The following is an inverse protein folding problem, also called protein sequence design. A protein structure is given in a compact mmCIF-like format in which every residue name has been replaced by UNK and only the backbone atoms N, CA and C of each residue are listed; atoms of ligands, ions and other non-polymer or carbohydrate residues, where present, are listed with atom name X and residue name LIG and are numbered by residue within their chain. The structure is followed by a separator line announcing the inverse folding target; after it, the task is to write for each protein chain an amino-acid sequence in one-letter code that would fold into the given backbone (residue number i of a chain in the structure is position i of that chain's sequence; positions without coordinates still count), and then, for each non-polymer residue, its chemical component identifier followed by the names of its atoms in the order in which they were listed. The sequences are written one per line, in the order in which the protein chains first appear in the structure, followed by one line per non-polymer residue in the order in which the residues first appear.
data_IF_332700303537
#
_entry.id   IF_332700303537
#
_cell.length_a   1.000
_cell.length_b   1.000
_cell.length_c   1.000
_cell.angle_alpha   90.00
_cell.angle_beta   90.00
_cell.angle_gamma   90.00
#
_symmetry.space_group_name_H-M   'P 1'
#
loop_
_entity.id
_entity.type
_entity.pdbx_description
1 polymer ?
#
# COMPACT_ATOMS: atom_id res chain seq x y z
N UNK A 1 -10.29 -10.14 -1.56
CA UNK A 1 -9.40 -11.02 -0.76
C UNK A 1 -8.06 -9.71 -1.31
N UNK A 2 -6.96 -9.31 -0.56
CA UNK A 2 -5.87 -8.94 -0.21
C UNK A 2 -4.86 -9.22 -0.82
N UNK A 3 -4.60 -10.45 -1.29
CA UNK A 3 -3.96 -11.90 -1.95
C UNK A 3 -2.58 -10.52 -2.44
N UNK A 4 -3.36 -10.36 -3.86
CA UNK A 4 -2.23 -9.46 -4.57
C UNK A 4 -1.62 -8.24 -4.28
N UNK A 5 -2.31 -7.85 -3.15
CA UNK A 5 -1.27 -7.08 -2.54
C UNK A 5 -0.30 -6.94 -1.74
N UNK A 6 -0.77 -8.19 -0.94
CA UNK A 6 0.24 -8.93 -0.15
C UNK A 6 1.30 -9.61 -1.18
N UNK A 7 1.61 -10.08 -2.31
CA UNK A 7 1.73 -10.41 -3.02
C UNK A 7 3.19 -9.48 -3.37
N UNK A 8 2.39 -8.24 -4.05
CA UNK A 8 3.22 -7.11 -4.44
C UNK A 8 4.29 -6.32 -3.46
N UNK A 9 3.20 -6.48 -2.01
CA UNK A 9 4.51 -5.43 -1.07
C UNK A 9 5.23 -6.65 -0.67
N UNK A 10 5.10 -7.97 -0.46
CA UNK A 10 6.20 -8.66 -0.19
C UNK A 10 7.43 -8.84 -1.44
N UNK A 11 7.33 -8.82 -2.35
CA UNK A 11 8.65 -8.68 -3.51
C UNK A 11 8.97 -7.39 -3.48
N UNK A 12 8.32 -6.49 -3.41
CA UNK A 12 8.57 -5.08 -3.15
C UNK A 12 9.86 -4.57 -2.00
N UNK A 13 9.46 -5.51 -0.87
CA UNK A 13 10.13 -5.21 0.01
C UNK A 13 11.22 -5.69 0.03
N UNK A 14 11.23 -7.39 -0.46
CA UNK A 14 12.40 -8.22 -0.91
C UNK A 14 13.55 -7.03 -1.44
N UNK A 15 13.31 -6.61 -2.41
CA UNK A 15 13.84 -6.00 -3.50
C UNK A 15 14.53 -4.63 -2.91
N UNK A 16 13.70 -4.33 -1.36
CA UNK A 16 14.52 -3.00 -0.53
C UNK A 16 14.21 -1.89 -1.36
N UNK A 17 13.09 -2.08 -1.92
CA UNK A 17 11.92 -0.72 -2.42
C UNK A 17 11.75 0.03 -0.56
N UNK A 18 11.55 1.13 -0.49
CA UNK A 18 10.99 2.49 0.21
C UNK A 18 9.53 1.63 0.16
N UNK A 19 9.19 2.48 1.62
CA UNK A 19 7.40 1.89 1.69
C UNK A 19 6.69 2.85 1.14
N UNK A 20 7.34 4.26 0.93
CA UNK A 20 6.49 5.39 0.51
C UNK A 20 5.94 4.85 -1.69
N UNK A 21 7.51 4.40 -1.68
CA UNK A 21 7.43 3.65 -3.28
C UNK A 21 6.39 2.60 -3.58
N UNK A 22 6.35 1.68 -2.42
CA UNK A 22 5.60 0.64 -2.40
C UNK A 22 3.71 1.11 -2.27
N UNK A 23 3.95 1.86 -1.51
CA UNK A 23 2.22 3.02 -0.99
C UNK A 23 1.97 3.27 -2.26
N UNK A 24 2.71 3.95 -2.71
CA UNK A 24 2.03 4.75 -3.65
C UNK A 24 1.65 3.65 -5.36
N UNK A 25 2.63 3.16 -5.21
CA UNK A 25 2.25 2.05 -6.54
C UNK A 25 1.00 0.86 -6.18
N UNK A 26 0.88 0.49 -5.02
CA UNK A 26 -0.63 -0.28 -4.73
C UNK A 26 -1.95 0.86 -4.72
N UNK A 27 -1.45 1.98 -3.78
CA UNK A 27 -2.61 2.84 -3.89
C UNK A 27 -3.17 3.79 -5.58
N UNK A 28 -2.05 3.73 -6.20
CA UNK A 28 -2.23 4.19 -7.63
C UNK A 28 -3.19 3.27 -8.71
N UNK A 29 -2.56 1.86 -7.96
CA UNK A 29 -3.36 0.49 -8.86
C UNK A 29 -4.48 0.36 -8.47
N UNK A 30 -5.17 0.75 -7.10
CA UNK A 30 -6.33 0.67 -6.53
C UNK A 30 -7.30 1.46 -7.43
N UNK A 31 -6.68 2.59 -7.42
CA UNK A 31 -7.67 3.91 -8.26
C UNK A 31 -7.83 3.63 -9.75
N UNK A 32 -6.80 2.99 -10.05
CA UNK A 32 -6.58 2.37 -11.57
C UNK A 32 -7.38 1.56 -11.98
N UNK A 33 -8.02 0.30 -11.39
CA UNK A 33 -8.90 -0.79 -11.01
C UNK A 33 -10.09 0.15 -11.03
N UNK A 34 -10.69 1.05 -9.98
CA UNK A 34 -11.54 2.39 -9.80
C UNK A 34 -12.41 2.54 -10.64
N UNK A 35 -11.03 3.05 -11.31
CA UNK A 35 -11.59 3.84 -12.56
C UNK A 35 -12.06 3.06 -13.69
N UNK A 36 -11.65 1.99 -13.73
CA UNK A 36 -11.92 1.23 -14.96
C UNK A 36 -13.64 0.75 -14.66
N UNK A 37 -13.27 0.18 -13.22
CA UNK A 37 -14.74 -0.18 -12.99
C UNK A 37 -15.91 0.86 -13.17
N UNK A 38 -15.49 2.19 -13.07
CA UNK A 38 -16.54 3.36 -12.84
C UNK A 38 -16.80 4.05 -14.38
N UNK A 39 -15.80 3.34 -15.50
CA UNK A 39 -15.57 3.57 -16.68
C UNK A 39 -15.20 5.37 -16.87
N UNK A 40 -14.18 5.55 -16.26
CA UNK A 40 -13.20 7.02 -15.74
C UNK A 40 -13.97 8.18 -14.91
N UNK A 41 -15.01 7.45 -14.27
CA UNK A 41 -15.93 8.56 -13.24
C UNK A 41 -15.08 8.94 -12.03
N UNK A 42 -14.14 9.56 -11.66
CA UNK A 42 -13.46 10.03 -10.95
C UNK A 42 -14.24 10.14 -9.40
N UNK A 43 -15.31 10.53 -9.41
CA UNK A 43 -15.84 10.84 -8.00
C UNK A 43 -16.69 9.46 -7.56
N UNK A 44 -16.96 8.77 -8.67
CA UNK A 44 -17.44 7.63 -8.68
C UNK A 44 -16.43 6.03 -8.14
N UNK A 45 -15.18 6.43 -8.37
CA UNK A 45 -13.84 5.35 -8.06
C UNK A 45 -13.84 6.20 -7.12
N UNK A 46 -13.65 7.20 -6.60
CA UNK A 46 -13.05 7.87 -5.28
C UNK A 46 -14.00 7.21 -3.82
N UNK A 47 -15.55 7.11 -4.04
CA UNK A 47 -16.54 6.74 -3.57
C UNK A 47 -16.32 5.35 -3.28
N UNK A 48 -16.01 4.22 -4.64
CA UNK A 48 -15.96 2.87 -3.93
C UNK A 48 -15.04 2.43 -3.43
N UNK A 49 -13.73 3.84 -3.37
CA UNK A 49 -12.69 3.31 -2.31
C UNK A 49 -12.93 3.81 -1.30
N UNK A 50 -14.00 4.30 -0.82
CA UNK A 50 -14.16 5.73 0.24
C UNK A 50 -12.87 6.58 0.64
N UNK A 51 -12.38 7.37 -0.87
CA UNK A 51 -11.39 8.29 -0.86
C UNK A 51 -11.82 9.34 -1.35
N UNK A 52 -11.17 10.40 -0.82
CA UNK A 52 -11.50 12.06 -1.13
C UNK A 52 -11.60 12.04 -2.69
N UNK A 53 -12.09 13.10 -3.90
CA UNK A 53 -12.46 13.22 -4.78
C UNK A 53 -10.66 13.38 -5.06
N UNK A 54 -10.40 14.41 -4.58
CA UNK A 54 -9.19 15.10 -5.29
C UNK A 54 -7.66 13.89 -4.69
N UNK A 55 -8.02 13.38 -4.17
CA UNK A 55 -7.34 11.91 -3.53
C UNK A 55 -6.88 10.92 -4.99
N UNK A 56 -8.03 10.79 -5.72
CA UNK A 56 -8.23 9.92 -6.94
C UNK A 56 -7.88 11.01 -7.92
N UNK A 57 -8.06 12.03 -8.05
CA UNK A 57 -7.56 13.17 -9.37
C UNK A 57 -6.37 13.29 -9.37
N UNK A 58 -5.18 13.52 -7.96
CA UNK A 58 -4.27 13.27 -8.37
C UNK A 58 -3.31 12.17 -8.84
N UNK A 59 -4.05 11.62 -8.19
CA UNK A 59 -3.28 9.72 -8.24
C UNK A 59 -3.92 9.06 -9.62
N UNK A 60 -4.96 9.70 -10.63
CA UNK A 60 -4.75 8.94 -11.69
C UNK A 60 -4.11 9.32 -12.74
N UNK A 61 -3.35 10.32 -12.80
CA UNK A 61 -2.17 11.34 -13.62
C UNK A 61 -1.38 10.43 -14.24
N UNK A 62 -1.19 9.35 -14.19
CA UNK A 62 0.17 8.68 -14.23
C UNK A 62 -0.59 7.18 -14.84
N UNK A 63 -0.37 6.14 -15.70
CA UNK A 63 -0.31 5.37 -16.23
C UNK A 63 0.02 4.66 -15.52
N UNK A 64 -0.79 3.25 -14.58
CA UNK A 64 -0.32 2.37 -13.25
C UNK A 64 -0.84 0.96 -13.57
N UNK A 65 -0.39 -0.03 -13.33
CA UNK A 65 -1.03 -1.63 -13.33
C UNK A 65 -2.14 -1.44 -12.27
N UNK A 66 -3.27 -1.74 -13.00
CA UNK A 66 -4.55 -1.72 -12.11
C UNK A 66 -4.16 -2.88 -11.21
N UNK A 67 -5.06 -2.80 -9.90
CA UNK A 67 -4.72 -4.05 -8.75
C UNK A 67 -6.83 -4.03 -8.36
N UNK A 68 -6.88 -5.38 -8.70
CA UNK A 68 -8.26 -5.67 -8.05
C UNK A 68 -8.57 -5.65 -6.96
N UNK A 69 -8.76 -4.80 -6.21
CA UNK A 69 -9.17 -5.58 -4.77
C UNK A 69 -10.29 -5.10 -4.15
N UNK A 70 -11.31 -5.66 -2.96
CA UNK A 70 -12.35 -5.44 -2.41
C UNK A 70 -11.64 -4.48 -1.27
N UNK A 71 -11.15 -4.35 -1.47
CA UNK A 71 -10.24 -3.58 0.12
C UNK A 71 -10.38 -1.83 -0.02
N UNK A 72 -10.48 -0.93 0.88
CA UNK A 72 -10.96 0.54 0.75
C UNK A 72 -9.51 0.80 0.37
N UNK A 73 -9.28 2.21 0.30
CA UNK A 73 -8.00 3.23 0.32
C UNK A 73 -7.15 2.73 1.77
N UNK A 74 -8.25 3.27 2.22
CA UNK A 74 -7.51 3.38 4.20
C UNK A 74 -7.16 1.62 4.37
N UNK A 75 -8.09 0.87 3.86
CA UNK A 75 -7.93 -0.18 4.28
C UNK A 75 -6.19 -1.11 3.82
N UNK A 76 -6.78 -0.74 2.10
CA UNK A 76 -5.47 -1.30 1.30
C UNK A 76 -4.09 -0.45 2.23
N UNK A 77 -4.08 0.60 2.82
CA UNK A 77 -3.05 1.49 3.70
C UNK A 77 -2.36 0.91 4.14
N UNK A 78 -3.25 0.23 5.34
CA UNK A 78 -3.36 -0.12 6.58
C UNK A 78 -2.55 -1.90 6.33
N UNK A 79 -3.11 -2.71 5.54
CA UNK A 79 -2.61 -3.74 4.88
C UNK A 79 -1.06 -3.94 4.34
N UNK A 80 -1.23 -2.82 3.52
CA UNK A 80 0.07 -2.95 2.83
C UNK A 80 1.03 -2.66 4.01
N UNK A 81 0.97 -1.71 4.79
CA UNK A 81 1.89 -1.09 5.87
C UNK A 81 2.14 -2.44 6.64
N UNK A 82 1.00 -3.06 7.14
CA UNK A 82 1.73 -4.61 8.28
C UNK A 82 2.07 -5.04 7.61
N UNK A 83 2.04 -6.12 6.12
CA UNK A 83 2.44 -6.84 5.53
C UNK A 83 4.22 -6.39 5.11
N UNK A 84 5.07 -4.71 5.17
CA UNK A 84 6.02 -4.22 4.83
C UNK A 84 6.65 -4.65 5.86
N UNK A 85 6.37 -4.19 6.73
CA UNK A 85 6.65 -3.96 8.47
C UNK A 85 6.97 -5.22 8.88
N UNK A 86 6.22 -6.17 8.48
CA UNK A 86 6.48 -7.65 9.08
C UNK A 86 7.50 -8.34 8.14
N UNK A 87 7.52 -7.97 7.22
CA UNK A 87 8.37 -8.72 6.20
C UNK A 87 9.55 -7.96 6.35
N UNK A 88 9.76 -6.74 6.64
CA UNK A 88 10.87 -6.40 6.73
C UNK A 88 12.00 -6.23 8.13
N UNK A 89 10.74 -7.04 8.88
CA UNK A 89 11.42 -7.34 9.92
C UNK A 89 11.85 -8.57 10.29
N UNK A 90 11.63 -9.33 9.46
CA UNK A 90 11.84 -10.87 9.26
C UNK A 90 12.91 -10.98 8.44
N UNK A 91 13.21 -10.19 7.44
CA UNK A 91 14.28 -9.72 6.54
C UNK A 91 15.62 -9.33 7.88
N UNK A 92 15.24 -8.31 8.33
CA UNK A 92 16.40 -8.34 9.10
C UNK A 92 16.49 -8.80 10.74
N UNK A 93 16.42 -10.33 10.40
CA UNK A 93 16.53 -10.82 12.14
C UNK A 93 15.66 -10.47 13.07
N UNK A 94 14.71 -9.72 13.13
CA UNK A 94 13.51 -8.99 14.46
C UNK A 94 14.23 -7.52 14.47
N UNK A 95 15.31 -7.17 14.12
CA UNK A 95 15.77 -6.16 14.04
C UNK A 95 15.03 -4.84 13.87
N UNK A 96 13.62 -3.79 14.55
CA UNK A 96 13.20 -3.20 14.27
C UNK A 96 13.88 -1.77 13.81
N UNK A 97 15.01 -1.45 13.93
CA UNK A 97 15.55 -0.60 13.89
C UNK A 97 16.37 -0.71 12.00
N UNK A 98 16.45 -1.84 11.80
CA UNK A 98 17.23 -2.06 10.46
C UNK A 98 15.89 -2.52 9.78
N UNK A 99 15.03 -2.62 10.12
CA UNK A 99 14.03 -2.78 9.56
C UNK A 99 13.40 -1.49 9.00
N UNK A 100 13.44 -0.12 9.73
CA UNK A 100 13.02 1.03 9.84
C UNK A 100 13.62 1.40 8.41
N UNK A 101 14.98 1.34 8.60
CA UNK A 101 15.95 1.39 7.54
C UNK A 101 15.95 1.05 6.01
N UNK A 102 15.47 0.11 5.83
CA UNK A 102 15.11 -1.00 4.95
C UNK A 102 14.25 -0.55 4.60
N UNK A 103 13.09 -0.11 4.82
CA UNK A 103 11.88 0.44 4.69
C UNK A 103 11.86 2.07 4.11
N UNK A 104 13.34 2.92 4.78
CA UNK A 104 13.28 4.24 4.67
C UNK A 104 12.02 5.04 4.93
N UNK A 105 11.65 4.42 6.75
CA UNK A 105 10.59 5.16 6.96
C UNK A 105 10.20 5.41 8.51
N UNK A 106 9.66 6.08 9.19
CA UNK A 106 9.73 6.11 9.96
C UNK A 106 9.25 5.20 11.43
N UNK A 107 9.99 5.32 12.57
CA UNK A 107 10.08 4.48 13.43
C UNK A 107 8.82 4.26 14.31
N UNK A 108 7.81 5.13 14.17
CA UNK A 108 6.89 5.25 14.50
C UNK A 108 5.54 4.04 13.28
N UNK A 109 6.09 4.25 12.47
CA UNK A 109 5.63 3.33 11.68
C UNK A 109 5.34 1.74 11.96
N UNK A 110 6.80 1.52 11.79
CA UNK A 110 7.37 0.29 12.41
C UNK A 110 6.74 -0.08 13.61
N UNK A 111 6.89 0.82 14.74
CA UNK A 111 6.17 0.79 16.13
C UNK A 111 4.46 0.45 16.36
N UNK A 112 4.12 1.12 15.06
CA UNK A 112 2.53 0.73 15.04
C UNK A 112 2.32 -0.42 14.48
N UNK A 113 2.67 -0.91 13.59
CA UNK A 113 2.25 -2.11 12.37
C UNK A 113 3.08 -3.44 13.52
N UNK A 114 4.21 -3.80 14.25
CA UNK A 114 4.90 -4.57 15.06
C UNK A 114 4.24 -4.74 16.18
N UNK A 115 3.40 -3.96 17.10
CA UNK A 115 2.65 -4.11 17.97
C UNK A 115 1.66 -4.70 17.94
N UNK A 116 0.83 -4.64 16.58
CA UNK A 116 -0.49 -5.41 16.13
C UNK A 116 -0.23 -6.62 15.75
N UNK A 117 0.63 -7.27 15.59
CA UNK A 117 0.71 -8.62 15.62
C UNK A 117 1.21 -9.48 17.47
N UNK A 118 2.19 -9.01 18.26
CA UNK A 118 2.13 -9.59 19.51
C UNK A 118 0.33 -9.48 19.90
#
# INVERSE_FOLDING_TARGET
MPEKITEITLAAVRNGEPLESIKNRVLDGLISAALINNYGNQTAAARQLGAHKDTARKRCKVPVKAIESSLTYREAWHHLSRVAVMEAIEICGGNRTLAKDHLKCSKFVVWRYSREHD
#
